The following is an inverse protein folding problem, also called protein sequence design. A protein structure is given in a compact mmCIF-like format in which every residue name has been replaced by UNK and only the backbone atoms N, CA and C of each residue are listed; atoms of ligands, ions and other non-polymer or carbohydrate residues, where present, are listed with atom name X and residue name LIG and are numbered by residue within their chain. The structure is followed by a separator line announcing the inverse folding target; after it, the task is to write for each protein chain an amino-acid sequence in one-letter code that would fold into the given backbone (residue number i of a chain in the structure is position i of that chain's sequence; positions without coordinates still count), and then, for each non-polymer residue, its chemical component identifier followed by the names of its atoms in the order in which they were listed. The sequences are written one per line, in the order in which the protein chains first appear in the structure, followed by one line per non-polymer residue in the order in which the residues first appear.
data_IF_922798361818
#
_entry.id   IF_922798361818
#
_cell.length_a   1.000
_cell.length_b   1.000
_cell.length_c   1.000
_cell.angle_alpha   90.00
_cell.angle_beta   90.00
_cell.angle_gamma   90.00
#
_symmetry.space_group_name_H-M   'P 1'
#
loop_
_entity.id
_entity.type
_entity.pdbx_description
1 polymer ?
#
# COMPACT_ATOMS: atom_id res chain seq x y z
N UNK A 1 -62.42 -12.87 -25.69
CA UNK A 1 -60.73 -13.65 -26.07
C UNK A 1 -60.31 -12.27 -25.79
N UNK A 2 -58.96 -12.60 -24.71
CA UNK A 2 -57.85 -12.15 -25.09
C UNK A 2 -57.03 -12.95 -23.59
N UNK A 3 -56.45 -13.98 -24.26
CA UNK A 3 -55.58 -14.61 -23.08
C UNK A 3 -53.92 -13.83 -23.03
N UNK A 4 -53.74 -13.75 -21.89
CA UNK A 4 -52.68 -14.62 -20.88
C UNK A 4 -51.43 -14.20 -21.57
N UNK A 5 -50.49 -13.89 -20.41
CA UNK A 5 -49.39 -14.47 -19.58
C UNK A 5 -48.54 -13.80 -18.94
N UNK A 6 -47.98 -14.34 -17.85
CA UNK A 6 -46.58 -14.31 -17.26
C UNK A 6 -46.25 -13.23 -16.79
N UNK A 7 -45.02 -12.83 -15.54
CA UNK A 7 -44.41 -14.04 -14.65
C UNK A 7 -44.26 -12.95 -13.76
N UNK A 8 -44.34 -13.32 -12.35
CA UNK A 8 -43.40 -12.20 -11.09
C UNK A 8 -42.11 -13.40 -11.39
N UNK A 9 -41.08 -12.98 -10.88
CA UNK A 9 -40.24 -12.57 -9.59
C UNK A 9 -39.44 -11.47 -9.38
N UNK A 10 -38.68 -11.41 -8.23
CA UNK A 10 -37.80 -10.81 -7.40
C UNK A 10 -37.55 -9.35 -7.56
N UNK A 11 -37.10 -8.94 -6.75
CA UNK A 11 -36.11 -8.10 -6.15
C UNK A 11 -35.42 -8.80 -4.55
N UNK A 12 -34.42 -8.39 -4.19
CA UNK A 12 -33.20 -7.28 -4.67
C UNK A 12 -31.66 -8.00 -4.96
N UNK A 13 -31.05 -7.36 -6.09
CA UNK A 13 -29.71 -7.34 -6.11
C UNK A 13 -29.19 -5.83 -5.47
N UNK A 14 -28.05 -6.71 -4.05
CA UNK A 14 -26.74 -6.07 -3.86
C UNK A 14 -25.93 -6.99 -3.72
N UNK A 15 -23.94 -6.45 -4.07
CA UNK A 15 -23.77 -5.25 -3.81
C UNK A 15 -22.69 -4.76 -4.71
N UNK A 16 -22.34 -3.81 -5.62
CA UNK A 16 -21.75 -3.58 -6.29
C UNK A 16 -20.21 -3.99 -5.71
N UNK A 17 -19.68 -4.49 -6.70
CA UNK A 17 -18.29 -5.78 -6.50
C UNK A 17 -17.09 -4.32 -7.15
N UNK A 18 -16.65 -4.13 -6.00
CA UNK A 18 -15.95 -2.74 -6.12
C UNK A 18 -14.64 -3.25 -6.92
N UNK A 19 -14.58 -3.01 -8.37
CA UNK A 19 -13.65 -3.15 -9.15
C UNK A 19 -11.93 -3.36 -8.87
N UNK A 20 -11.49 -3.90 -9.41
CA UNK A 20 -9.71 -3.32 -9.69
C UNK A 20 -9.32 -2.41 -10.10
N UNK A 21 -8.93 -1.16 -9.32
CA UNK A 21 -8.47 0.07 -9.44
C UNK A 21 -7.24 -0.55 -10.82
N UNK A 22 -7.01 -1.01 -11.87
CA UNK A 22 -6.39 -0.65 -12.90
C UNK A 22 -5.51 0.62 -13.34
N UNK A 23 -4.36 0.66 -12.47
CA UNK A 23 -3.72 2.11 -13.13
C UNK A 23 -2.73 1.46 -14.09
N UNK A 24 -3.12 2.22 -15.12
CA UNK A 24 -2.58 1.79 -16.65
C UNK A 24 -1.55 3.37 -16.43
N UNK A 25 -0.04 2.57 -16.55
CA UNK A 25 1.07 3.60 -17.08
C UNK A 25 1.92 2.95 -17.82
N UNK A 26 2.23 2.96 -18.95
CA UNK A 26 2.77 2.41 -19.86
C UNK A 26 4.58 1.61 -19.34
N UNK A 27 4.48 0.49 -19.45
CA UNK A 27 5.58 -0.58 -20.35
C UNK A 27 5.09 -1.86 -19.69
N UNK A 28 5.46 -2.99 -20.92
CA UNK A 28 4.32 -4.19 -20.75
C UNK A 28 5.26 -4.94 -19.53
N UNK A 29 5.12 -4.61 -18.60
CA UNK A 29 5.08 -5.59 -17.36
C UNK A 29 3.62 -5.28 -16.93
N UNK A 30 3.37 -6.69 -16.22
CA UNK A 30 2.36 -6.74 -15.29
C UNK A 30 2.57 -6.78 -13.92
N UNK A 31 2.38 -5.44 -13.83
CA UNK A 31 2.75 -5.50 -12.40
C UNK A 31 1.11 -6.08 -11.75
N UNK A 32 1.42 -7.17 -11.22
CA UNK A 32 0.89 -8.03 -9.85
C UNK A 32 1.26 -7.03 -8.29
N UNK A 33 0.49 -6.41 -8.22
CA UNK A 33 -0.47 -5.86 -6.97
C UNK A 33 -0.86 -6.68 -5.94
N UNK A 34 -0.23 -7.56 -4.77
CA UNK A 34 -1.11 -7.87 -3.57
C UNK A 34 -1.66 -6.55 -2.53
N UNK A 35 -2.95 -6.78 -2.35
CA UNK A 35 -2.95 -5.45 -1.26
C UNK A 35 -3.66 -6.30 -0.10
N UNK A 36 -3.37 -5.53 1.11
CA UNK A 36 -3.37 -6.36 2.41
C UNK A 36 -3.82 -5.72 3.50
N UNK A 37 -3.93 -5.58 4.92
CA UNK A 37 -4.15 -4.45 5.91
C UNK A 37 -2.65 -4.25 6.34
N UNK A 38 -1.81 -3.24 6.91
CA UNK A 38 -0.79 -2.96 7.45
C UNK A 38 -0.58 -4.02 8.36
N UNK A 39 -1.08 -3.66 9.66
CA UNK A 39 -1.41 -4.77 10.97
C UNK A 39 -0.80 -6.20 10.92
N UNK A 40 -1.96 -6.68 10.40
CA UNK A 40 -1.82 -8.41 10.26
C UNK A 40 -0.29 -8.61 9.85
N UNK A 41 0.50 -7.58 8.80
CA UNK A 41 1.77 -8.17 7.98
C UNK A 41 2.52 -7.60 8.87
N UNK A 42 2.99 -6.61 9.75
CA UNK A 42 3.55 -6.27 10.38
C UNK A 42 3.98 -7.34 11.56
N UNK A 43 2.74 -7.71 12.50
CA UNK A 43 2.54 -9.13 13.86
C UNK A 43 3.44 -10.33 12.71
N UNK A 44 3.06 -10.08 11.68
CA UNK A 44 3.41 -11.76 10.89
C UNK A 44 4.95 -11.45 10.79
N UNK A 45 5.18 -10.37 10.71
CA UNK A 45 6.68 -9.64 9.92
C UNK A 45 7.69 -9.87 11.47
N UNK A 46 7.06 -9.41 12.58
CA UNK A 46 7.72 -8.68 13.84
C UNK A 46 7.98 -10.78 14.25
N UNK A 47 6.82 -11.72 14.25
CA UNK A 47 6.67 -12.62 14.90
C UNK A 47 7.59 -13.80 14.00
N UNK A 48 8.35 -13.47 12.94
CA UNK A 48 9.28 -14.36 12.25
C UNK A 48 10.81 -13.77 12.13
N UNK A 49 10.47 -12.54 12.47
CA UNK A 49 11.83 -11.52 12.18
C UNK A 49 12.28 -10.60 13.08
N UNK A 50 11.39 -10.47 13.81
CA UNK A 50 11.77 -9.26 14.73
C UNK A 50 13.49 -9.23 14.96
N UNK A 51 13.81 -10.02 16.12
CA UNK A 51 15.35 -10.47 16.25
C UNK A 51 16.37 -9.85 15.52
N UNK A 52 15.96 -10.47 14.21
CA UNK A 52 16.89 -10.42 13.02
C UNK A 52 16.65 -9.06 12.20
N UNK A 53 16.11 -8.31 12.70
CA UNK A 53 15.51 -6.74 11.30
C UNK A 53 16.82 -6.38 13.32
N UNK A 54 15.91 -5.99 14.36
CA UNK A 54 17.13 -5.52 15.23
C UNK A 54 18.21 -5.51 15.01
N UNK A 55 18.96 -7.01 14.50
CA UNK A 55 20.41 -7.05 14.88
C UNK A 55 21.28 -6.84 13.49
N UNK A 56 20.46 -6.58 12.46
CA UNK A 56 20.95 -6.80 11.03
C UNK A 56 20.87 -7.99 10.17
N UNK A 57 20.34 -8.54 9.07
CA UNK A 57 20.14 -9.18 8.20
C UNK A 57 21.26 -10.11 7.43
N UNK A 58 21.54 -11.34 7.93
CA UNK A 58 22.45 -12.36 7.30
C UNK A 58 21.88 -12.05 5.62
N UNK A 59 22.61 -12.77 5.24
CA UNK A 59 22.21 -12.55 3.37
C UNK A 59 21.53 -13.88 3.49
N UNK A 60 21.60 -14.92 4.28
CA UNK A 60 20.56 -15.63 4.26
C UNK A 60 19.03 -15.52 4.78
N UNK A 61 18.73 -14.48 5.70
CA UNK A 61 17.85 -14.30 6.77
C UNK A 61 17.35 -13.25 5.51
N UNK A 62 17.79 -12.62 4.79
CA UNK A 62 17.00 -11.62 3.59
C UNK A 62 16.47 -12.58 2.39
N UNK A 63 16.91 -13.83 1.77
CA UNK A 63 16.16 -14.62 1.20
C UNK A 63 14.95 -15.18 1.39
N UNK A 64 14.97 -15.53 2.98
CA UNK A 64 13.80 -16.02 3.84
C UNK A 64 12.69 -15.72 3.82
N UNK A 65 13.22 -13.91 4.07
CA UNK A 65 12.51 -12.50 4.18
C UNK A 65 11.71 -12.52 2.63
N UNK A 66 12.29 -12.52 1.80
CA UNK A 66 12.48 -12.10 0.40
C UNK A 66 10.90 -13.04 0.06
N UNK A 67 10.87 -14.18 0.01
CA UNK A 67 10.31 -15.59 0.10
C UNK A 67 8.66 -15.64 1.11
N UNK A 68 9.10 -15.09 2.16
CA UNK A 68 8.19 -14.73 3.03
C UNK A 68 6.88 -14.19 2.32
N UNK A 69 7.66 -12.37 2.21
CA UNK A 69 6.95 -11.38 1.26
C UNK A 69 5.99 -11.80 0.18
N UNK A 70 7.02 -13.00 -0.16
CA UNK A 70 6.04 -13.14 -1.47
C UNK A 70 5.59 -13.92 -1.89
N UNK A 71 5.36 -15.40 -0.70
CA UNK A 71 4.37 -15.63 -0.52
C UNK A 71 3.12 -15.33 0.55
N UNK A 72 3.44 -14.07 1.39
CA UNK A 72 1.93 -13.39 1.87
C UNK A 72 1.11 -12.49 0.79
N UNK A 73 1.80 -12.41 -0.63
CA UNK A 73 1.60 -11.25 -1.26
C UNK A 73 0.56 -12.84 -2.16
N UNK A 74 1.39 -13.66 -2.66
CA UNK A 74 0.42 -14.68 -3.61
C UNK A 74 -0.85 -15.21 -2.57
N UNK A 75 -1.14 -15.30 -1.34
CA UNK A 75 -1.90 -15.72 -0.45
C UNK A 75 -2.72 -14.70 -0.90
N UNK A 76 -2.52 -13.48 -1.06
CA UNK A 76 -3.48 -12.42 -0.79
C UNK A 76 -4.55 -11.82 -2.38
N UNK A 77 -3.72 -12.38 -3.27
CA UNK A 77 -4.36 -13.22 -4.59
C UNK A 77 -5.36 -13.57 -5.01
N UNK A 78 -6.77 -13.52 -5.60
CA UNK A 78 -7.70 -13.94 -5.89
C UNK A 78 -7.70 -15.10 -7.23
N UNK A 79 -6.30 -14.34 -7.91
CA UNK A 79 -5.72 -15.34 -8.68
C UNK A 79 -4.06 -15.44 -8.94
N UNK A 80 -3.63 -16.81 -8.94
CA UNK A 80 -1.82 -17.33 -8.78
C UNK A 80 -1.31 -16.19 -9.23
N UNK A 81 -0.85 -15.83 -9.35
CA UNK A 81 0.57 -14.89 -10.22
C UNK A 81 1.70 -15.38 -10.13
N UNK A 82 2.45 -16.52 -10.85
CA UNK A 82 4.31 -16.25 -10.85
C UNK A 82 5.18 -15.13 -10.49
N UNK A 83 4.56 -14.29 -11.33
CA UNK A 83 5.61 -12.78 -10.89
C UNK A 83 4.74 -12.01 -9.44
N UNK A 84 5.42 -11.62 -8.52
CA UNK A 84 4.92 -10.67 -7.86
C UNK A 84 6.08 -9.59 -7.35
N UNK A 85 5.75 -8.42 -7.96
CA UNK A 85 6.76 -7.62 -7.90
C UNK A 85 6.70 -6.58 -6.85
N UNK A 86 5.38 -6.02 -6.31
CA UNK A 86 5.03 -5.31 -5.11
C UNK A 86 3.88 -5.60 -4.46
N UNK A 87 3.88 -5.51 -2.85
CA UNK A 87 2.69 -5.30 -2.12
C UNK A 87 1.91 -3.57 -2.13
N UNK A 88 1.08 -3.56 -1.26
CA UNK A 88 0.43 -2.81 -1.17
C UNK A 88 -0.44 -2.62 0.19
N UNK A 89 0.56 -2.22 1.35
CA UNK A 89 -0.50 -2.24 2.65
C UNK A 89 -1.20 -0.90 2.82
N UNK A 90 -2.33 -1.58 3.15
CA UNK A 90 -3.09 -0.11 4.09
C UNK A 90 -3.08 -0.23 5.21
N UNK A 91 -2.79 1.12 5.63
CA UNK A 91 -2.89 1.46 7.09
C UNK A 91 -4.36 2.09 7.33
N UNK A 92 -4.49 2.41 8.75
CA UNK A 92 -5.75 2.66 9.07
C UNK A 92 -6.58 3.75 8.59
N UNK A 93 -5.47 4.79 8.38
CA UNK A 93 -5.77 5.73 8.19
C UNK A 93 -5.88 6.21 6.63
N UNK A 94 -5.75 4.97 5.84
CA UNK A 94 -6.21 4.82 4.38
C UNK A 94 -5.03 5.43 3.55
N UNK A 95 -3.72 5.53 3.99
CA UNK A 95 -2.48 5.75 3.26
C UNK A 95 -2.08 4.20 2.40
N UNK A 96 -1.78 4.17 1.56
CA UNK A 96 -1.12 3.03 0.79
C UNK A 96 0.24 2.80 0.88
N UNK A 97 0.93 1.84 1.27
CA UNK A 97 2.06 1.66 1.57
C UNK A 97 2.44 0.53 0.12
N UNK A 98 3.00 1.18 -0.56
CA UNK A 98 3.94 0.39 -2.10
C UNK A 98 5.36 0.07 -1.44
N UNK A 99 5.31 -1.76 -1.37
CA UNK A 99 6.66 -2.40 -1.40
C UNK A 99 6.53 -2.86 -1.80
N UNK A 100 8.40 -2.60 -2.81
CA UNK A 100 8.80 -4.00 -3.61
C UNK A 100 8.69 -5.22 -2.64
N UNK A 101 8.75 -6.65 -3.09
CA UNK A 101 9.34 -7.91 -2.60
C UNK A 101 10.96 -8.01 -2.55
N UNK A 102 11.58 -6.97 -3.13
CA UNK A 102 12.66 -7.17 -2.97
C UNK A 102 13.42 -5.67 -2.31
N UNK A 103 12.81 -5.19 -1.38
CA UNK A 103 12.99 -4.08 -0.46
C UNK A 103 13.69 -4.02 0.57
N UNK A 104 15.05 -3.06 0.77
CA UNK A 104 15.90 -2.86 1.47
C UNK A 104 15.36 -3.68 3.27
N UNK A 105 16.46 -4.24 3.70
CA UNK A 105 15.93 -4.75 5.10
C UNK A 105 15.75 -3.17 6.41
N UNK A 106 16.47 -1.77 5.61
CA UNK A 106 16.39 -0.90 6.51
C UNK A 106 15.09 -0.41 6.67
N UNK A 107 14.29 -0.39 4.98
CA UNK A 107 13.26 0.15 5.13
C UNK A 107 11.77 -1.18 6.08
N UNK A 108 12.29 -1.95 5.33
CA UNK A 108 11.35 -3.13 6.13
C UNK A 108 11.35 -2.77 8.07
N UNK A 109 12.63 -2.33 8.69
CA UNK A 109 12.51 -2.15 10.34
C UNK A 109 12.11 -1.17 10.50
N UNK A 110 11.89 0.27 9.46
CA UNK A 110 11.23 1.24 9.85
C UNK A 110 9.86 1.32 10.04
N UNK A 111 9.24 0.35 8.97
CA UNK A 111 7.53 -0.02 8.52
C UNK A 111 6.72 0.15 10.02
N UNK A 112 7.30 -0.80 11.10
CA UNK A 112 6.45 -0.47 12.39
C UNK A 112 6.62 0.86 12.94
N UNK A 113 7.33 1.56 12.89
CA UNK A 113 7.36 2.63 13.76
C UNK A 113 6.82 4.05 12.32
N UNK A 114 6.62 3.70 11.31
CA UNK A 114 6.03 4.28 10.39
C UNK A 114 4.48 4.23 10.06
N UNK A 115 3.97 2.99 10.83
CA UNK A 115 2.83 2.92 10.86
C UNK A 115 1.96 3.48 12.07
N UNK A 116 3.23 3.21 12.79
CA UNK A 116 2.56 3.93 14.31
C UNK A 116 2.34 5.31 14.12
N UNK A 117 2.92 5.92 13.47
CA UNK A 117 3.20 7.52 13.28
C UNK A 117 2.05 8.11 12.74
N UNK A 118 1.39 8.89 13.45
CA UNK A 118 0.38 9.91 12.73
C UNK A 118 0.70 10.10 11.38
N UNK A 119 -0.58 9.49 10.53
CA UNK A 119 -0.43 10.34 9.46
C UNK A 119 0.12 11.69 8.83
N UNK A 120 1.03 11.89 7.84
CA UNK A 120 1.46 12.62 7.20
C UNK A 120 0.74 14.35 7.04
N UNK A 121 -0.90 13.74 6.54
CA UNK A 121 -1.76 14.63 6.51
C UNK A 121 -2.95 13.86 6.75
N UNK A 122 -3.89 14.41 7.46
CA UNK A 122 -5.29 13.66 7.97
C UNK A 122 -6.04 13.42 6.65
N UNK A 123 -7.42 12.90 7.04
CA UNK A 123 -7.82 12.49 5.67
C UNK A 123 -8.71 14.08 5.66
N UNK A 124 -9.33 14.65 6.29
CA UNK A 124 -9.41 16.05 5.86
C UNK A 124 -9.07 17.30 5.53
N UNK A 125 -7.42 17.08 5.42
CA UNK A 125 -6.73 17.62 4.77
C UNK A 125 -6.37 17.35 3.21
N UNK A 126 -6.69 16.07 3.20
CA UNK A 126 -6.58 15.40 1.79
C UNK A 126 -7.74 15.84 0.59
N UNK A 127 -7.54 15.65 -0.56
CA UNK A 127 -8.55 16.30 -1.45
C UNK A 127 -9.27 14.89 -1.46
N UNK A 128 -10.94 14.82 -1.56
CA UNK A 128 -11.58 13.79 -1.36
C UNK A 128 -11.31 12.49 -2.69
N UNK A 129 -11.25 11.59 -2.43
CA UNK A 129 -11.04 10.68 -3.60
C UNK A 129 -9.37 10.62 -3.66
N UNK A 130 -8.70 11.41 -2.89
CA UNK A 130 -7.21 11.27 -3.46
C UNK A 130 -6.46 10.23 -2.56
N UNK A 131 -6.07 8.96 -2.81
CA UNK A 131 -5.35 8.15 -1.96
C UNK A 131 -3.42 8.85 -1.49
N UNK A 132 -3.45 8.72 -0.48
CA UNK A 132 -2.36 9.17 0.12
C UNK A 132 -0.85 7.23 -0.65
N UNK A 133 -0.01 8.11 -0.87
CA UNK A 133 1.11 6.49 -1.26
C UNK A 133 2.35 7.20 -0.75
N UNK A 134 2.92 5.91 -0.21
CA UNK A 134 4.05 5.54 0.78
C UNK A 134 4.74 5.25 -0.42
N UNK A 135 5.99 5.32 -0.34
CA UNK A 135 7.37 4.36 -1.07
C UNK A 135 8.39 4.44 -0.45
N UNK A 136 9.27 3.19 -0.87
CA UNK A 136 10.67 3.84 -0.14
C UNK A 136 11.43 3.89 -1.87
N UNK A 137 12.29 5.44 -1.93
CA UNK A 137 12.47 5.72 -2.75
C UNK A 137 14.41 5.48 -2.74
N UNK A 138 14.73 5.63 -4.34
CA UNK A 138 16.25 4.87 -4.45
C UNK A 138 16.71 5.49 -4.10
N UNK A 139 17.23 6.83 -2.61
CA UNK A 139 17.82 7.45 -1.94
C UNK A 139 17.94 6.99 -0.72
N UNK A 140 17.06 5.80 -0.60
CA UNK A 140 17.07 4.99 1.12
C UNK A 140 15.82 5.81 1.96
N UNK A 141 15.05 6.46 1.26
CA UNK A 141 13.61 7.23 2.37
C UNK A 141 12.51 6.69 1.78
N UNK A 142 11.93 6.88 2.96
CA UNK A 142 10.34 6.25 2.74
C UNK A 142 9.83 7.55 2.50
N UNK A 143 9.06 8.40 1.51
CA UNK A 143 8.58 9.07 0.92
C UNK A 143 6.84 9.07 0.48
N UNK A 144 6.28 10.26 1.30
CA UNK A 144 4.75 9.70 1.46
C UNK A 144 4.15 11.15 0.68
N UNK A 145 3.36 10.62 -0.32
CA UNK A 145 2.94 12.19 -1.47
C UNK A 145 1.43 12.02 -1.70
N UNK A 146 0.48 13.21 -1.88
CA UNK A 146 -1.11 13.12 -1.44
C UNK A 146 -1.33 14.35 -2.11
N UNK A 147 -2.58 14.58 -2.75
CA UNK A 147 -3.17 15.71 -3.06
C UNK A 147 -3.80 16.43 -2.07
N UNK A 148 -3.37 17.60 -1.72
CA UNK A 148 -3.75 18.67 -0.22
C UNK A 148 -5.15 18.71 -0.59
N UNK A 149 -6.38 19.04 -0.43
CA UNK A 149 -7.63 19.70 -0.09
C UNK A 149 -7.64 20.89 -1.21
N UNK A 150 -6.49 21.69 -1.47
CA UNK A 150 -6.07 22.92 -2.01
C UNK A 150 -5.93 22.49 -3.32
N UNK A 151 -5.82 21.02 -3.38
CA UNK A 151 -5.52 20.96 -4.89
C UNK A 151 -3.72 20.77 -5.63
N UNK A 152 -3.10 20.75 -4.41
CA UNK A 152 -1.79 20.84 -4.69
C UNK A 152 -0.88 19.38 -4.26
N UNK A 153 0.09 19.02 -4.70
CA UNK A 153 0.37 17.45 -4.57
C UNK A 153 1.83 18.11 -3.26
N UNK A 154 1.38 17.50 -2.44
CA UNK A 154 2.53 17.53 -1.05
C UNK A 154 3.51 16.31 -0.80
N UNK A 155 4.30 16.79 -0.71
CA UNK A 155 5.08 15.33 -0.04
C UNK A 155 6.14 15.36 1.21
N UNK A 156 6.06 14.01 1.46
CA UNK A 156 6.89 14.06 2.77
C UNK A 156 7.79 13.25 2.97
N UNK A 157 8.45 13.18 3.72
CA UNK A 157 10.31 12.39 3.90
C UNK A 157 9.77 11.57 5.03
N UNK A 158 9.90 10.84 5.43
CA UNK A 158 10.19 9.89 7.09
C UNK A 158 11.55 10.04 7.37
N UNK A 159 11.61 10.76 8.77
CA UNK A 159 12.84 11.43 9.54
C UNK A 159 12.54 10.00 10.38
N UNK A 160 13.78 8.89 10.29
CA UNK A 160 13.76 7.67 11.27
C UNK A 160 14.73 8.02 12.20
N UNK A 161 15.13 8.83 12.57
CA UNK A 161 15.73 9.18 13.89
C UNK A 161 14.73 10.28 15.08
N UNK A 162 13.68 10.89 14.09
CA UNK A 162 12.80 12.09 15.19
C UNK A 162 11.17 10.97 15.10
N UNK A 163 11.18 9.72 14.46
CA UNK A 163 10.06 8.75 14.16
C UNK A 163 8.92 10.02 13.36
N UNK A 164 9.00 10.83 12.60
CA UNK A 164 8.22 11.48 12.24
C UNK A 164 8.27 11.57 10.72
N UNK A 165 7.29 12.22 9.86
CA UNK A 165 6.94 13.14 8.93
C UNK A 165 7.88 14.37 9.22
N UNK A 166 8.22 14.64 7.93
CA UNK A 166 8.98 15.71 7.83
C UNK A 166 8.35 16.27 5.94
N UNK A 167 7.94 17.68 6.00
CA UNK A 167 7.41 18.36 4.81
C UNK A 167 8.61 18.77 4.04
N UNK A 168 8.48 18.65 2.68
CA UNK A 168 9.93 18.89 1.89
C UNK A 168 9.07 19.33 0.67
N UNK A 169 10.33 20.86 1.31
CA UNK A 169 10.41 22.22 0.56
C UNK A 169 9.96 21.71 -0.64
N UNK A 170 9.23 21.85 -1.89
CA UNK A 170 9.27 21.92 -3.09
C UNK A 170 8.31 23.36 -3.79
N UNK A 171 8.40 23.44 -4.97
CA UNK A 171 7.69 23.78 -5.83
C UNK A 171 6.51 23.50 -5.66
N UNK A 172 5.18 24.62 -5.27
CA UNK A 172 3.74 23.63 -5.40
C UNK A 172 3.26 23.19 -6.59
N UNK A 173 2.67 22.18 -6.72
CA UNK A 173 2.83 21.69 -8.06
C UNK A 173 0.63 21.60 -8.01
N UNK A 174 0.13 22.18 -9.08
CA UNK A 174 -1.34 22.30 -9.04
C UNK A 174 -1.50 20.86 -9.81
N UNK A 175 -2.53 20.22 -9.30
CA UNK A 175 -3.66 19.26 -9.19
C UNK A 175 -4.35 19.59 -10.00
N UNK A 176 -4.92 19.86 -11.07
CA UNK A 176 -6.26 19.81 -11.70
C UNK A 176 -6.86 18.78 -11.40
#
# INVERSE_FOLDING_TARGET
MSSERNDVPDAPEAPDDTAAAVVEVASDVVLVVASMAATPFLQAISTYFGNALAKGMSTGTRDILRRFIGRQARASLDEPADDIHAIHLRTEDGWQIEMRVDIAPEALAQLPALCDADAPVGEADRRPGAAGTIHWDNAGHWTAMTVSRSGYLVRFTWDAEAERWRERPGRPILVT
#
